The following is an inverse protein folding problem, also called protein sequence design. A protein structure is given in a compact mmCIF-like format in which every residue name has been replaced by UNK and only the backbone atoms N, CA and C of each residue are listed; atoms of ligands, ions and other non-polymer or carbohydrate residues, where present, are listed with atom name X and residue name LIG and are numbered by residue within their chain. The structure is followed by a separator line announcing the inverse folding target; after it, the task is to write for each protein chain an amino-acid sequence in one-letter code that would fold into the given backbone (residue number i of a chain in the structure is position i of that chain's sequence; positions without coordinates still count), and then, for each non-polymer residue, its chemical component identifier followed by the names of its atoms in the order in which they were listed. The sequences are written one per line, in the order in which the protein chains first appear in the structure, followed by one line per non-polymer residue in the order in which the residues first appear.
data_IF_536937934395
#
_entry.id   IF_536937934395
#
_cell.length_a   1.000
_cell.length_b   1.000
_cell.length_c   1.000
_cell.angle_alpha   90.00
_cell.angle_beta   90.00
_cell.angle_gamma   90.00
#
_symmetry.space_group_name_H-M   'P 1'
#
loop_
_entity.id
_entity.type
_entity.pdbx_description
1 polymer ?
#
# COMPACT_ATOMS: atom_id res chain seq x y z
N UNK A 1 -14.37 -5.72 -12.19
CA UNK A 1 -13.36 -4.80 -10.71
C UNK A 1 -11.82 -4.74 -10.94
N UNK A 2 -11.38 -5.89 -11.29
CA UNK A 2 -9.93 -5.83 -11.38
C UNK A 2 -9.47 -5.37 -12.49
N UNK A 3 -9.94 -5.45 -13.86
CA UNK A 3 -9.91 -4.47 -15.29
C UNK A 3 -9.69 -3.05 -14.97
N UNK A 4 -10.51 -2.69 -14.31
CA UNK A 4 -10.72 -0.99 -13.61
C UNK A 4 -9.91 -0.99 -12.85
N UNK A 5 -9.55 -1.34 -11.75
CA UNK A 5 -8.51 -1.49 -10.98
C UNK A 5 -6.82 -1.59 -12.02
N UNK A 6 -6.74 -2.23 -12.90
CA UNK A 6 -5.51 -2.39 -13.51
C UNK A 6 -5.30 -1.32 -14.65
N UNK A 7 -6.50 -0.81 -14.93
CA UNK A 7 -6.74 0.17 -15.81
C UNK A 7 -6.48 1.93 -15.03
N UNK A 8 -7.13 1.88 -13.82
CA UNK A 8 -6.40 2.92 -13.15
C UNK A 8 -5.52 3.52 -12.30
N UNK A 9 -4.55 2.21 -12.14
CA UNK A 9 -3.19 2.11 -11.54
C UNK A 9 -2.34 2.58 -12.47
N UNK A 10 -2.35 1.83 -13.85
CA UNK A 10 -1.91 2.01 -15.14
C UNK A 10 -1.72 3.77 -15.84
N UNK A 11 -2.73 4.02 -15.20
CA UNK A 11 -3.18 5.91 -15.34
C UNK A 11 -2.19 6.74 -14.38
N UNK A 12 -1.55 6.02 -13.47
CA UNK A 12 -0.82 7.00 -12.68
C UNK A 12 -1.53 6.99 -11.26
N UNK A 13 -2.52 6.67 -10.63
CA UNK A 13 -3.17 7.13 -9.72
C UNK A 13 -2.64 6.73 -8.39
N UNK A 14 -2.29 5.59 -8.51
CA UNK A 14 -1.21 5.30 -7.21
C UNK A 14 -0.75 6.18 -6.39
N UNK A 15 0.46 7.16 -6.93
CA UNK A 15 1.01 8.01 -6.36
C UNK A 15 0.54 8.86 -4.87
N UNK A 16 -0.98 9.23 -6.30
CA UNK A 16 -2.10 10.30 -5.18
C UNK A 16 -2.83 9.32 -3.94
N UNK A 17 -3.01 8.13 -3.90
CA UNK A 17 -3.05 7.62 -2.70
C UNK A 17 -2.14 6.92 -1.75
N UNK A 18 -0.89 6.81 -2.16
CA UNK A 18 0.49 7.18 -1.49
C UNK A 18 0.29 8.48 -0.62
N UNK A 19 -0.19 9.57 -1.57
CA UNK A 19 0.02 11.26 -0.68
C UNK A 19 -0.77 10.93 0.18
N UNK A 20 -2.16 10.27 -0.03
CA UNK A 20 -3.15 9.84 1.01
C UNK A 20 -2.59 9.09 1.95
N UNK A 21 -2.49 7.69 2.18
CA UNK A 21 -1.17 7.50 3.04
C UNK A 21 -0.53 8.07 3.99
N UNK A 22 0.14 9.09 3.52
CA UNK A 22 0.77 10.49 4.01
C UNK A 22 0.17 11.71 5.01
N UNK A 23 -0.85 11.51 4.66
CA UNK A 23 -1.90 12.88 5.14
C UNK A 23 -1.98 12.26 6.57
N UNK A 24 -2.61 13.71 7.15
CA UNK A 24 -2.38 13.87 9.01
C UNK A 24 -3.77 13.12 9.16
N UNK A 25 -4.56 13.55 8.02
CA UNK A 25 -6.01 12.98 8.66
C UNK A 25 -6.20 11.32 8.10
N UNK A 26 -6.46 11.03 9.28
CA UNK A 26 -6.62 9.46 9.76
C UNK A 26 -7.82 8.79 8.66
N UNK A 27 -8.44 9.55 8.21
CA UNK A 27 -9.50 8.86 7.13
C UNK A 27 -8.80 8.90 5.84
N UNK A 28 -8.32 9.93 5.46
CA UNK A 28 -7.16 10.12 4.43
C UNK A 28 -6.32 8.94 4.49
N UNK A 29 -5.53 8.33 5.39
CA UNK A 29 -4.54 7.89 5.56
C UNK A 29 -5.42 6.54 5.35
N UNK A 30 -6.23 6.14 5.98
CA UNK A 30 -7.19 5.26 6.31
C UNK A 30 -7.54 4.48 4.31
N UNK A 31 -8.07 5.62 3.72
CA UNK A 31 -8.46 4.88 2.24
C UNK A 31 -6.79 5.11 1.21
N UNK A 32 -6.33 5.76 1.65
CA UNK A 32 -4.73 5.61 0.93
C UNK A 32 -4.46 3.89 1.26
N UNK A 33 -4.54 3.55 2.83
CA UNK A 33 -3.99 2.01 3.05
C UNK A 33 -4.76 1.12 2.27
N UNK A 34 -5.72 1.11 2.61
CA UNK A 34 -6.83 0.45 1.81
C UNK A 34 -7.38 -0.01 -0.18
N UNK A 35 -6.59 1.32 -0.68
CA UNK A 35 -5.98 1.04 -1.95
C UNK A 35 -5.14 0.55 -2.19
N UNK A 36 -4.20 1.01 -0.80
CA UNK A 36 -2.59 0.32 -1.31
C UNK A 36 -2.87 -1.41 -1.60
N UNK A 37 -4.09 -1.88 -0.20
CA UNK A 37 -4.38 -3.40 0.01
C UNK A 37 -4.59 -4.04 -1.34
N UNK A 38 -5.63 -2.98 -2.19
CA UNK A 38 -6.36 -3.30 -3.44
C UNK A 38 -5.16 -3.53 -4.20
N UNK A 39 -4.55 -2.40 -4.33
CA UNK A 39 -3.38 -3.28 -5.86
C UNK A 39 -2.26 -4.49 -5.50
N UNK A 40 -1.80 -4.12 -4.11
CA UNK A 40 -0.73 -5.36 -3.68
C UNK A 40 -2.00 -6.63 -3.93
N UNK A 41 -3.06 -6.20 -3.98
CA UNK A 41 -3.96 -7.96 -3.85
C UNK A 41 -4.50 -8.10 -5.40
N UNK A 42 -4.60 -7.08 -6.02
CA UNK A 42 -5.39 -7.19 -7.38
C UNK A 42 -4.56 -7.24 -8.40
N UNK A 43 -3.31 -7.01 -8.39
CA UNK A 43 -2.37 -6.93 -9.88
C UNK A 43 -0.99 -7.97 -10.07
N UNK A 44 -1.71 -8.22 -10.67
CA UNK A 44 -1.12 -9.92 -11.71
C UNK A 44 0.45 -9.99 -11.30
N UNK A 45 0.88 -11.27 -10.69
CA UNK A 45 2.73 -11.74 -10.92
C UNK A 45 3.46 -10.66 -10.19
N UNK A 46 2.82 -10.07 -8.78
CA UNK A 46 3.65 -9.66 -7.99
C UNK A 46 4.02 -8.15 -8.42
N UNK A 47 3.10 -7.93 -9.43
CA UNK A 47 3.48 -6.31 -9.87
C UNK A 47 2.92 -5.39 -9.03
N UNK A 48 2.07 -5.41 -8.18
CA UNK A 48 1.07 -5.02 -7.25
C UNK A 48 2.49 -4.05 -6.25
N UNK A 49 3.41 -5.35 -5.50
CA UNK A 49 4.50 -4.81 -4.92
C UNK A 49 5.20 -3.78 -5.22
N UNK A 50 5.53 -4.64 -6.80
CA UNK A 50 6.84 -3.45 -6.99
C UNK A 50 6.27 -1.96 -7.32
N UNK A 51 5.05 -2.06 -8.41
CA UNK A 51 4.71 -0.79 -8.07
C UNK A 51 4.30 0.33 -6.96
N UNK A 52 4.14 -0.29 -5.85
CA UNK A 52 4.04 -0.03 -4.01
C UNK A 52 5.37 0.98 -4.16
N UNK A 53 6.12 0.00 -3.89
CA UNK A 53 7.86 0.12 -3.61
C UNK A 53 8.45 1.14 -4.83
N UNK A 54 8.11 1.10 -6.09
CA UNK A 54 8.28 2.44 -6.99
C UNK A 54 7.72 3.85 -6.49
N UNK A 55 6.72 3.88 -5.99
CA UNK A 55 6.01 5.15 -5.63
C UNK A 55 5.90 5.60 -3.31
N UNK A 56 7.35 4.60 -3.24
CA UNK A 56 7.76 4.82 -1.87
C UNK A 56 6.35 4.34 -1.12
N UNK A 57 5.51 3.32 -1.47
CA UNK A 57 4.62 2.99 -0.78
C UNK A 57 4.68 2.06 0.56
N UNK A 58 6.12 1.60 0.37
CA UNK A 58 6.43 0.51 1.46
C UNK A 58 6.79 1.79 2.97
N UNK A 59 7.39 2.55 2.61
CA UNK A 59 7.68 3.85 3.40
C UNK A 59 6.80 4.10 4.09
N UNK A 60 5.56 5.14 3.66
CA UNK A 60 4.17 5.46 3.46
C UNK A 60 3.72 4.35 4.63
N UNK A 61 3.70 2.97 4.80
CA UNK A 61 2.63 1.67 5.06
C UNK A 61 3.44 1.96 6.80
N UNK A 62 4.92 1.90 6.58
CA UNK A 62 6.19 1.25 7.58
C UNK A 62 5.66 2.48 8.63
N UNK A 63 5.68 3.94 7.99
CA UNK A 63 5.32 4.65 9.62
C UNK A 63 4.18 4.04 10.24
N UNK A 64 3.35 3.91 10.22
CA UNK A 64 2.41 3.39 10.69
C UNK A 64 2.42 2.28 11.61
N UNK A 65 3.04 1.67 11.63
CA UNK A 65 3.64 0.49 12.86
C UNK A 65 4.17 0.66 14.28
N UNK A 66 4.26 2.39 14.45
CA UNK A 66 3.92 2.72 15.60
C UNK A 66 3.37 4.07 16.44
N UNK A 67 2.21 3.60 15.01
CA UNK A 67 1.34 4.59 15.66
C UNK A 67 0.66 4.81 16.38
N UNK A 68 -0.25 5.93 16.85
CA UNK A 68 -0.94 5.89 17.78
C UNK A 68 -2.72 5.60 17.67
N UNK A 69 -2.98 5.57 16.21
CA UNK A 69 -4.31 5.35 16.53
C UNK A 69 -4.13 3.77 15.77
N UNK A 70 -5.07 2.93 16.60
CA UNK A 70 -4.79 1.23 16.91
C UNK A 70 -5.04 0.72 15.14
N UNK A 71 -6.39 1.00 14.64
CA UNK A 71 -6.91 1.05 13.18
C UNK A 71 -6.08 1.06 12.31
N UNK A 72 -5.18 2.38 12.08
CA UNK A 72 -4.24 2.13 11.16
C UNK A 72 -2.97 1.82 11.25
N UNK A 73 -2.70 1.06 12.59
CA UNK A 73 -1.21 0.40 13.25
C UNK A 73 -1.45 -0.89 12.54
N UNK A 74 -2.28 -1.50 13.18
CA UNK A 74 -2.92 -2.95 12.59
C UNK A 74 -3.10 -3.19 11.38
N UNK A 75 -3.74 -2.09 10.27
CA UNK A 75 -3.78 -2.50 9.01
C UNK A 75 -2.44 -2.48 8.39
N UNK A 76 -1.36 -1.43 8.73
CA UNK A 76 -0.39 -1.01 8.08
C UNK A 76 0.73 -2.58 8.58
N UNK A 77 0.75 -3.05 9.72
CA UNK A 77 0.84 -4.22 10.75
C UNK A 77 0.90 -5.46 9.44
N UNK A 78 -0.77 -5.01 9.36
CA UNK A 78 -0.80 -6.68 8.26
C UNK A 78 -0.46 -7.08 7.13
N UNK A 79 -0.26 -5.36 6.77
CA UNK A 79 0.17 -5.33 5.00
C UNK A 79 1.83 -5.66 4.77
N UNK A 80 2.36 -5.10 6.06
CA UNK A 80 3.96 -5.23 5.75
C UNK A 80 4.03 -6.97 6.36
N UNK A 81 3.69 -7.23 7.56
CA UNK A 81 3.86 -8.79 7.33
C UNK A 81 3.19 -9.52 6.45
N UNK A 82 2.37 -9.43 6.07
CA UNK A 82 1.61 -9.91 4.16
C UNK A 82 2.65 -10.00 2.95
N UNK A 83 3.37 -8.67 2.76
CA UNK A 83 3.52 -8.75 1.30
C UNK A 83 5.08 -8.28 1.85
N UNK A 84 6.07 -7.83 2.74
CA UNK A 84 7.53 -7.42 2.90
C UNK A 84 7.57 -8.19 4.54
N UNK A 85 7.22 -9.17 4.93
CA UNK A 85 7.55 -10.75 5.24
C UNK A 85 9.28 -11.00 4.83
N UNK A 86 9.06 -12.32 5.71
CA UNK A 86 10.79 -12.39 5.44
C UNK A 86 10.92 -13.14 3.94
N UNK A 87 9.95 -13.31 3.32
CA UNK A 87 10.71 -13.48 1.71
C UNK A 87 10.98 -12.36 1.07
N UNK A 88 10.32 -11.21 1.23
CA UNK A 88 10.70 -9.61 0.70
C UNK A 88 12.50 -9.58 0.43
N UNK A 89 12.57 -9.38 -0.84
CA UNK A 89 14.10 -8.99 -1.23
C UNK A 89 14.56 -10.36 -1.55
N UNK A 90 14.09 -11.63 -1.47
CA UNK A 90 15.64 -12.60 -1.18
C UNK A 90 15.40 -13.12 -2.92
N UNK A 91 14.50 -12.58 -3.74
CA UNK A 91 14.83 -12.47 -5.02
C UNK A 91 14.99 -11.74 -6.09
N UNK A 92 15.54 -10.79 -5.44
CA UNK A 92 16.46 -9.50 -6.48
C UNK A 92 17.89 -9.91 -6.49
#
# INVERSE_FOLDING_TARGET
ILEHLVSLVGRGCLAGFIDLVNSADTKAARLGLQFTELVLRGMSNGDGLKLVEKENGIDAMERFQFHKNEDLRNMANSLVDKYLGDDYGLDE
#
